data_IF_630449258691
#
_entry.id   IF_630449258691
#
_cell.length_a   1.000
_cell.length_b   1.000
_cell.length_c   1.000
_cell.angle_alpha   90.00
_cell.angle_beta   90.00
_cell.angle_gamma   90.00
#
_symmetry.space_group_name_H-M   'P 1'
#
loop_
_entity.id
_entity.type
_entity.pdbx_description
1 polymer ?
#
# COMPACT_ATOMS: atom_id res chain seq x y z
N UNK A 1 10.72 15.36 -21.13
CA UNK A 1 9.91 14.24 -21.07
C UNK A 1 9.99 13.94 -19.59
N UNK A 2 8.34 13.85 -19.02
CA UNK A 2 7.80 13.85 -17.93
C UNK A 2 8.82 12.31 -16.94
N UNK A 3 9.24 12.75 -16.22
CA UNK A 3 9.71 11.69 -15.06
C UNK A 3 8.72 11.38 -14.00
N UNK A 4 8.51 10.20 -13.65
CA UNK A 4 7.81 9.57 -12.95
C UNK A 4 8.80 8.83 -12.01
N UNK A 5 8.85 9.11 -9.93
CA UNK A 5 9.56 7.92 -9.72
C UNK A 5 8.31 7.15 -8.69
N UNK A 6 8.59 6.16 -8.69
CA UNK A 6 7.40 4.98 -8.06
C UNK A 6 7.79 4.55 -6.97
N UNK A 7 7.43 4.79 -5.58
CA UNK A 7 7.92 4.80 -4.58
C UNK A 7 7.17 2.90 -3.94
N UNK A 8 7.04 1.97 -4.63
CA UNK A 8 6.67 0.99 -3.46
C UNK A 8 7.06 0.33 -2.45
N UNK A 9 5.70 0.86 -1.26
CA UNK A 9 5.75 0.51 -0.16
C UNK A 9 4.81 -0.95 0.19
N UNK A 10 4.71 -1.86 1.02
CA UNK A 10 3.53 -2.42 1.88
C UNK A 10 2.61 -1.47 2.81
N UNK A 11 1.67 -0.86 2.19
CA UNK A 11 0.57 -0.20 3.20
C UNK A 11 0.12 -0.16 4.29
N UNK A 12 0.80 -1.01 4.62
CA UNK A 12 0.24 -1.71 6.05
C UNK A 12 1.15 -1.78 7.29
N UNK A 13 2.54 -1.78 6.82
CA UNK A 13 3.76 -1.54 7.37
C UNK A 13 4.17 -0.51 7.99
N UNK A 14 4.27 0.23 9.07
CA UNK A 14 4.93 1.88 9.81
C UNK A 14 5.90 2.20 9.48
N UNK A 15 6.89 1.17 9.44
CA UNK A 15 8.30 0.91 9.28
C UNK A 15 8.34 1.35 8.04
N UNK A 16 8.02 0.88 6.95
CA UNK A 16 7.81 1.10 5.56
C UNK A 16 7.34 2.64 5.21
N UNK A 17 6.47 2.66 5.45
CA UNK A 17 5.79 4.62 5.35
C UNK A 17 6.90 5.42 6.20
N UNK A 18 7.44 5.14 7.21
CA UNK A 18 8.85 5.66 7.67
C UNK A 18 9.99 6.04 6.49
N UNK A 19 10.06 4.74 6.05
CA UNK A 19 11.38 4.94 4.58
C UNK A 19 10.59 5.98 3.72
N UNK A 20 9.55 5.93 3.03
CA UNK A 20 9.03 6.82 2.41
C UNK A 20 8.89 8.23 2.74
N UNK A 21 8.60 8.22 3.52
CA UNK A 21 8.88 9.75 4.49
C UNK A 21 10.19 10.13 4.29
N UNK A 22 10.94 9.35 4.91
CA UNK A 22 12.39 9.74 4.49
C UNK A 22 12.80 9.77 3.36
N UNK A 23 12.35 9.31 2.48
CA UNK A 23 12.72 9.17 1.45
C UNK A 23 12.19 11.43 0.50
N UNK A 24 11.53 10.88 1.02
CA UNK A 24 10.48 12.11 0.77
C UNK A 24 10.65 13.56 0.89
N UNK A 25 11.47 13.50 2.36
CA UNK A 25 12.36 14.70 2.48
C UNK A 25 13.68 14.84 1.98
N UNK A 26 14.27 14.02 1.19
CA UNK A 26 15.53 13.95 0.63
C UNK A 26 15.71 14.29 -0.56
N UNK A 27 15.03 14.47 -1.23
CA UNK A 27 14.67 14.29 -2.99
C UNK A 27 13.94 15.10 -3.28
N UNK A 28 14.50 15.87 -4.14
CA UNK A 28 13.28 17.20 -5.05
C UNK A 28 12.59 16.51 -6.40
N UNK A 29 11.27 17.27 -6.14
CA UNK A 29 10.32 16.56 -6.73
C UNK A 29 9.31 17.73 -7.21
N UNK A 30 8.23 18.02 -8.07
CA UNK A 30 7.73 19.40 -8.43
C UNK A 30 6.13 18.53 -8.05
N UNK A 31 5.80 17.31 -8.32
CA UNK A 31 4.52 16.84 -7.96
C UNK A 31 4.68 15.68 -7.13
N UNK A 32 3.95 15.45 -5.97
CA UNK A 32 3.83 14.01 -5.36
C UNK A 32 2.33 13.64 -4.98
N UNK A 33 1.98 12.20 -5.46
CA UNK A 33 1.33 11.51 -6.03
C UNK A 33 1.25 10.08 -4.77
N UNK A 34 -0.10 10.87 -3.58
CA UNK A 34 -0.35 9.81 -2.35
C UNK A 34 -1.37 8.56 -2.96
N UNK A 35 -0.82 7.51 -2.43
CA UNK A 35 -2.36 6.46 -2.04
C UNK A 35 -2.86 6.81 -1.24
N UNK A 36 -3.68 8.20 -1.45
CA UNK A 36 -4.85 8.26 -0.36
C UNK A 36 -6.37 8.58 -0.83
N UNK A 37 -7.35 8.54 -0.86
CA UNK A 37 -8.19 8.97 -1.59
C UNK A 37 -8.59 10.47 -1.96
N UNK A 38 -9.21 10.85 -2.77
CA UNK A 38 -9.03 11.88 -3.32
C UNK A 38 -9.88 12.88 -2.54
N UNK A 39 -10.86 12.54 -2.06
CA UNK A 39 -11.61 13.35 -0.60
C UNK A 39 -10.07 14.04 0.28
N UNK A 40 -9.43 13.06 0.99
CA UNK A 40 -8.47 13.69 1.45
C UNK A 40 -7.16 14.83 1.19
N UNK A 41 -7.08 15.11 -0.35
CA UNK A 41 -6.51 16.01 -0.69
C UNK A 41 -6.32 17.27 -0.52
N UNK A 42 -7.32 18.54 -0.15
CA UNK A 42 -8.02 19.38 0.34
C UNK A 42 -7.08 19.44 2.47
N UNK A 43 -7.33 18.63 2.64
CA UNK A 43 -6.84 18.38 4.13
C UNK A 43 -5.36 17.86 4.30
N UNK A 44 -4.93 17.54 3.25
CA UNK A 44 -3.58 16.94 3.13
C UNK A 44 -2.67 18.72 2.52
N UNK A 45 -3.32 19.11 2.04
CA UNK A 45 -3.09 20.54 1.42
C UNK A 45 -2.67 21.18 2.22
N UNK A 46 -3.55 21.62 3.23
CA UNK A 46 -3.48 22.15 4.29
C UNK A 46 -2.30 21.98 5.29
N UNK A 47 -2.50 20.61 5.37
CA UNK A 47 -0.79 20.20 6.44
C UNK A 47 0.31 20.21 5.81
N UNK A 48 -0.06 19.95 4.44
CA UNK A 48 1.60 20.60 3.91
C UNK A 48 1.75 22.21 3.72
N UNK A 49 0.70 23.26 4.27
CA UNK A 49 0.78 24.74 4.43
C UNK A 49 1.46 24.89 5.68
N UNK A 50 1.12 23.67 6.33
CA UNK A 50 1.63 23.82 7.91
C UNK A 50 0.74 23.91 9.13
N UNK A 51 -0.75 23.67 8.61
CA UNK A 51 -1.77 23.28 9.50
C UNK A 51 -1.17 22.14 10.64
N UNK A 52 -1.85 22.69 11.84
CA UNK A 52 -1.65 21.54 12.70
C UNK A 52 -1.86 19.95 12.75
N UNK A 53 -0.93 18.79 12.56
CA UNK A 53 -1.44 17.51 12.28
C UNK A 53 -3.00 16.98 12.89
N UNK A 54 -3.36 17.34 14.37
CA UNK A 54 -4.19 16.99 15.35
C UNK A 54 -5.36 17.36 14.43
N UNK A 55 -5.22 18.85 14.31
CA UNK A 55 -6.22 19.65 13.80
C UNK A 55 -7.04 19.01 12.64
N UNK A 56 -6.46 18.87 11.53
CA UNK A 56 -6.38 18.38 10.30
C UNK A 56 -7.13 16.88 10.51
N UNK A 57 -6.63 16.11 11.50
CA UNK A 57 -6.88 14.59 11.74
C UNK A 57 -8.43 14.44 12.33
N UNK A 58 -8.46 15.49 13.21
CA UNK A 58 -10.19 15.77 13.83
C UNK A 58 -11.16 15.97 12.67
N UNK A 59 -10.57 17.45 11.85
CA UNK A 59 -11.65 17.34 11.18
C UNK A 59 -11.91 16.39 9.92
N UNK A 60 -10.75 15.45 9.50
CA UNK A 60 -11.13 14.52 8.37
C UNK A 60 -12.09 13.15 9.19
N UNK A 61 -11.97 13.43 10.96
CA UNK A 61 -13.02 12.57 11.33
C UNK A 61 -13.89 13.07 11.35
N UNK A 62 -14.48 13.82 11.68
CA UNK A 62 -15.83 14.90 11.67
C UNK A 62 -16.39 14.61 10.45
N UNK A 63 -15.40 14.81 9.18
CA UNK A 63 -16.07 14.72 7.96
C UNK A 63 -16.27 13.42 7.10
N UNK A 64 -15.89 12.28 8.20
CA UNK A 64 -15.91 11.09 7.74
C UNK A 64 -14.92 10.50 6.26
N UNK A 65 -14.43 11.68 6.53
CA UNK A 65 -13.42 11.24 4.47
C UNK A 65 -12.16 9.64 4.58
N UNK A 66 -12.11 9.88 5.64
CA UNK A 66 -11.53 8.03 6.19
C UNK A 66 -12.47 7.17 6.84
N UNK A 67 -12.16 5.93 6.40
CA UNK A 67 -13.10 4.84 6.28
C UNK A 67 -12.38 4.17 7.85
N UNK A 68 -13.72 3.95 8.73
CA UNK A 68 -13.24 3.49 10.39
C UNK A 68 -12.73 1.83 10.05
N UNK A 69 -11.69 1.39 10.26
CA UNK A 69 -11.48 2.14 12.04
C UNK A 69 -9.88 2.98 11.56
N UNK A 70 -10.19 3.79 12.16
CA UNK A 70 -9.11 5.94 11.96
C UNK A 70 -7.38 4.86 12.26
N UNK A 71 -7.50 4.45 13.37
CA UNK A 71 -6.47 3.78 13.64
C UNK A 71 -5.90 2.79 12.80
N UNK A 72 -6.40 2.27 11.90
CA UNK A 72 -5.56 1.29 10.96
C UNK A 72 -4.94 2.29 10.13
N UNK A 73 -5.95 3.38 9.61
CA UNK A 73 -5.19 4.23 8.50
C UNK A 73 -4.36 4.79 8.86
N UNK A 74 -4.47 5.91 10.11
CA UNK A 74 -3.19 6.50 10.52
C UNK A 74 -2.26 6.29 11.26
N UNK A 75 -2.29 5.22 11.44
CA UNK A 75 -0.45 4.11 11.87
C UNK A 75 0.29 4.06 10.66
N UNK A 76 -0.23 3.75 9.01
CA UNK A 76 0.82 4.13 8.05
C UNK A 76 1.00 5.31 7.54
N UNK A 77 -0.27 6.17 7.46
CA UNK A 77 -0.70 7.48 7.19
C UNK A 77 0.54 8.76 7.67
N UNK A 78 0.20 8.86 9.39
CA UNK A 78 0.79 9.39 9.71
C UNK A 78 2.62 9.95 9.24
N UNK A 79 3.30 9.13 9.32
CA UNK A 79 4.86 9.02 8.26
C UNK A 79 4.49 9.79 7.46
N UNK A 80 3.53 9.31 6.33
CA UNK A 80 4.22 10.30 5.41
C UNK A 80 3.80 12.16 5.12
N UNK A 81 2.12 12.03 5.90
CA UNK A 81 1.65 13.03 6.52
C UNK A 81 2.49 13.81 6.85
N UNK A 82 3.15 13.51 8.29
CA UNK A 82 3.58 14.25 8.78
C UNK A 82 5.53 15.05 7.71
N UNK A 83 5.94 13.68 7.08
CA UNK A 83 6.86 14.62 5.38
C UNK A 83 6.38 15.50 4.98
N UNK A 84 5.09 15.92 4.81
CA UNK A 84 4.69 16.68 4.10
C UNK A 84 4.30 18.18 4.96
N UNK A 85 4.22 17.81 5.97
CA UNK A 85 3.98 19.07 6.87
C UNK A 85 4.75 19.74 6.65
N UNK A 86 4.26 21.13 6.31
CA UNK A 86 4.84 22.48 5.90
C UNK A 86 5.81 22.67 4.66
N UNK A 87 5.92 21.82 3.86
CA UNK A 87 6.59 21.31 2.81
C UNK A 87 6.05 22.95 1.49
N UNK A 88 5.08 23.70 1.41
CA UNK A 88 4.74 24.42 1.07
C UNK A 88 5.09 25.72 1.26
N UNK A 89 5.32 25.63 2.50
CA UNK A 89 6.37 27.00 3.15
C UNK A 89 7.67 26.86 2.67
N UNK A 90 7.99 26.14 2.47
CA UNK A 90 9.49 25.61 1.62
C UNK A 90 9.59 25.59 0.03
N UNK A 91 8.43 24.84 -0.86
CA UNK A 91 8.77 24.55 -1.97
C UNK A 91 7.06 25.07 -2.24
N UNK A 92 6.93 26.35 -2.40
CA UNK A 92 5.24 26.66 -3.05
C UNK A 92 4.83 25.95 -4.19
N UNK A 93 5.46 25.59 -4.91
CA UNK A 93 5.22 25.42 -6.24
C UNK A 93 4.79 23.45 -6.41
N UNK A 94 5.09 22.59 -5.09
CA UNK A 94 5.13 21.86 -5.36
C UNK A 94 3.42 21.00 -5.16
N UNK A 95 2.72 20.54 -6.13
CA UNK A 95 2.21 19.85 -6.71
C UNK A 95 1.63 18.58 -5.26
N UNK A 96 -0.01 19.08 -4.71
CA UNK A 96 0.09 17.20 -4.01
C UNK A 96 -1.15 16.98 -4.76
N UNK A 97 -1.21 15.58 -5.19
CA UNK A 97 -2.19 14.60 -5.87
C UNK A 97 -2.67 13.52 -4.47
N UNK A 98 -3.48 13.42 -4.03
CA UNK A 98 -4.28 11.83 -3.73
C UNK A 98 -4.91 11.50 -5.06
N UNK A 99 -4.60 10.02 -5.34
CA UNK A 99 -4.86 9.47 -6.61
C UNK A 99 -5.69 8.37 -6.62
N UNK A 100 -6.07 7.69 -5.21
CA UNK A 100 -7.04 6.93 -5.20
C UNK A 100 -8.90 7.55 -5.37
N UNK A 101 -9.64 5.83 -6.15
CA UNK A 101 -10.75 6.33 -6.03
C UNK A 101 -11.65 6.39 -4.27
N UNK A 102 -12.40 6.88 -4.19
CA UNK A 102 -12.90 7.03 -2.91
C UNK A 102 -14.00 5.37 -2.87
N UNK A 103 -14.57 5.42 -4.02
CA UNK A 103 -15.76 4.27 -3.73
C UNK A 103 -15.16 3.04 -3.90
N UNK A 104 -14.17 2.86 -4.25
CA UNK A 104 -12.98 1.59 -3.71
C UNK A 104 -12.52 1.38 -2.89
N UNK A 105 -11.95 2.68 -2.24
CA UNK A 105 -11.48 2.63 -0.61
C UNK A 105 -12.18 2.17 0.26
N UNK A 106 -14.18 2.69 -0.39
CA UNK A 106 -14.94 2.22 1.04
C UNK A 106 -14.91 0.19 0.40
N UNK A 107 -15.23 0.01 -1.11
CA UNK A 107 -15.13 -1.27 -1.26
C UNK A 107 -14.52 -1.87 -0.25
N UNK A 108 -12.87 -1.62 -0.29
CA UNK A 108 -11.93 -1.95 0.25
C UNK A 108 -11.79 -2.72 1.67
N UNK A 109 -12.69 -1.14 2.33
CA UNK A 109 -13.06 -1.51 3.51
C UNK A 109 -13.64 -2.89 4.02
N UNK A 110 -15.30 -2.94 3.01
CA UNK A 110 -16.18 -3.79 3.71
C UNK A 110 -15.31 -5.12 3.13
N UNK A 111 -14.40 -5.46 2.20
CA UNK A 111 -13.93 -6.82 1.83
C UNK A 111 -12.82 -6.69 2.95
N UNK A 112 -12.16 -6.01 3.83
CA UNK A 112 -11.25 -6.14 4.82
C UNK A 112 -12.57 -6.97 6.20
N UNK A 113 -13.59 -6.18 6.33
CA UNK A 113 -14.09 -6.53 7.67
C UNK A 113 -14.56 -7.81 7.13
N UNK A 114 -14.85 -8.19 6.49
CA UNK A 114 -15.79 -9.33 5.51
C UNK A 114 -14.26 -10.79 5.95
N UNK A 115 -13.40 -10.35 5.60
CA UNK A 115 -11.71 -11.27 5.66
C UNK A 115 -12.08 -11.59 7.21
N UNK A 116 -11.98 -10.39 7.69
CA UNK A 116 -11.88 -10.67 9.62
C UNK A 116 -13.10 -11.56 9.75
N UNK A 117 -13.97 -11.16 9.59
CA UNK A 117 -15.12 -11.93 9.75
C UNK A 117 -15.30 -13.47 9.67
N UNK A 118 -15.14 -13.94 8.76
CA UNK A 118 -14.43 -14.85 7.89
C UNK A 118 -13.65 -15.88 8.74
N UNK A 119 -11.88 -15.16 9.18
CA UNK A 119 -11.33 -15.27 9.90
C UNK A 119 -11.49 -15.64 11.53
N UNK A 120 -12.45 -14.83 11.85
CA UNK A 120 -12.93 -14.93 13.59
C UNK A 120 -14.00 -16.22 13.47
N UNK A 121 -14.40 -16.28 12.22
CA UNK A 121 -15.28 -17.76 12.08
C UNK A 121 -14.15 -18.91 12.39
N UNK A 122 -13.48 -19.16 11.49
CA UNK A 122 -12.26 -20.15 11.34
C UNK A 122 -11.70 -20.21 12.77
N UNK A 123 -11.23 -18.99 13.41
CA UNK A 123 -10.72 -19.30 14.63
C UNK A 123 -11.39 -19.77 15.68
N UNK A 124 -12.87 -19.26 15.45
CA UNK A 124 -14.05 -19.86 16.96
C UNK A 124 -14.43 -21.74 16.05
N UNK A 125 -14.70 -21.73 15.00
CA UNK A 125 -15.28 -22.96 14.72
C UNK A 125 -14.19 -24.05 14.45
N UNK A 126 -12.87 -23.54 13.84
CA UNK A 126 -12.09 -24.63 13.33
C UNK A 126 -12.10 -24.80 11.56
N UNK A 127 -13.15 -24.77 11.36
CA UNK A 127 -14.09 -24.82 9.73
C UNK A 127 -13.60 -23.73 9.24
N UNK A 128 -13.20 -24.18 7.67
CA UNK A 128 -12.74 -23.51 6.64
C UNK A 128 -14.01 -23.77 5.52
N UNK A 129 -14.28 -22.91 4.55
CA UNK A 129 -14.93 -22.73 3.90
C UNK A 129 -14.66 -21.89 2.74
N UNK A 130 -13.48 -22.92 1.72
CA UNK A 130 -13.08 -22.44 0.64
C UNK A 130 -13.33 -21.38 -0.38
N UNK A 131 -15.06 -22.12 -0.50
CA UNK A 131 -15.83 -21.42 -1.92
C UNK A 131 -16.20 -20.13 -1.36
N UNK A 132 -16.43 -20.09 0.08
CA UNK A 132 -16.78 -18.88 0.56
C UNK A 132 -15.53 -17.92 0.22
N UNK A 133 -14.68 -18.12 0.66
CA UNK A 133 -13.56 -16.92 0.42
C UNK A 133 -12.83 -17.04 -0.87
N UNK A 134 -13.19 -18.42 -1.44
CA UNK A 134 -12.64 -17.51 -3.04
C UNK A 134 -14.22 -16.88 -3.90
N UNK A 135 -15.36 -16.95 -3.65
CA UNK A 135 -16.37 -15.96 -4.17
C UNK A 135 -16.24 -14.63 -3.27
N UNK A 136 -15.60 -14.46 -1.82
CA UNK A 136 -15.23 -13.22 -1.27
C UNK A 136 -14.40 -12.58 -2.11
N UNK A 137 -13.10 -13.21 -2.44
CA UNK A 137 -11.90 -12.69 -3.27
C UNK A 137 -12.27 -12.48 -4.53
N UNK A 138 -13.07 -13.02 -5.45
CA UNK A 138 -13.33 -13.29 -6.99
C UNK A 138 -13.93 -11.81 -6.86
N UNK A 139 -14.83 -11.75 -5.77
CA UNK A 139 -15.96 -10.19 -6.17
C UNK A 139 -15.13 -8.72 -5.96
N UNK A 140 -13.74 -8.70 -5.32
CA UNK A 140 -13.03 -7.67 -5.31
C UNK A 140 -12.33 -7.33 -6.60
N UNK A 141 -12.29 -8.55 -7.78
CA UNK A 141 -10.73 -8.33 -8.33
C UNK A 141 -11.38 -7.50 -9.67
N UNK A 142 -12.36 -7.86 -9.93
CA UNK A 142 -12.64 -6.75 -11.30
C UNK A 142 -12.64 -5.26 -10.81
N UNK A 143 -13.62 -4.67 -9.71
CA UNK A 143 -13.29 -3.60 -9.38
C UNK A 143 -12.14 -3.20 -8.62
N UNK A 144 -10.83 -3.96 -8.48
CA UNK A 144 -9.85 -3.66 -8.51
C UNK A 144 -8.96 -3.28 -9.22
N UNK A 145 -9.09 -4.18 -10.38
CA UNK A 145 -8.55 -3.61 -11.80
C UNK A 145 -8.92 -2.53 -12.00
N UNK A 146 -10.23 -2.51 -12.46
CA UNK A 146 -10.96 -0.92 -12.86
C UNK A 146 -10.60 -0.17 -11.82
N UNK A 147 -10.43 0.29 -10.77
CA UNK A 147 -10.28 1.20 -10.00
C UNK A 147 -8.78 1.77 -9.96
N UNK A 148 -7.80 0.48 -10.65
CA UNK A 148 -5.91 0.70 -10.33
C UNK A 148 -6.38 1.38 -11.93
N UNK A 149 -6.84 0.76 -12.72
CA UNK A 149 -6.62 1.57 -14.40
C UNK A 149 -7.16 3.06 -14.60
N UNK A 150 -8.16 3.72 -13.73
CA UNK A 150 -9.10 4.55 -13.43
C UNK A 150 -7.63 5.53 -12.66
N UNK A 151 -7.29 5.20 -11.67
CA UNK A 151 -6.04 5.34 -10.56
C UNK A 151 -4.76 5.71 -11.79
N UNK A 152 -4.52 5.38 -12.46
CA UNK A 152 -3.88 5.51 -12.97
C UNK A 152 -3.71 6.52 -14.01
N UNK A 153 -4.92 6.43 -15.17
CA UNK A 153 -5.14 7.61 -15.52
C UNK A 153 -5.37 9.06 -15.18
N UNK A 154 -5.79 8.70 -14.08
CA UNK A 154 -5.66 9.97 -12.91
C UNK A 154 -4.20 10.56 -12.40
N UNK A 155 -3.26 10.00 -12.51
CA UNK A 155 -1.87 9.81 -11.98
C UNK A 155 -1.18 10.91 -13.23
N UNK A 156 -1.37 9.69 -14.99
CA UNK A 156 -1.30 10.41 -15.72
C UNK A 156 -1.48 11.64 -16.53
N UNK A 157 -2.82 12.02 -16.28
CA UNK A 157 -3.63 13.37 -16.52
C UNK A 157 -2.87 14.40 -15.95
N UNK A 158 -2.22 14.24 -14.79
CA UNK A 158 -1.86 15.37 -13.64
C UNK A 158 -0.02 15.26 -13.95
N UNK A 159 0.67 14.37 -13.84
CA UNK A 159 1.71 14.76 -14.12
C UNK A 159 2.37 15.14 -15.57
N UNK A 160 1.26 15.51 -16.63
CA UNK A 160 1.16 16.19 -17.43
C UNK A 160 1.61 17.88 -17.21
N UNK A 161 1.27 18.28 -15.96
CA UNK A 161 1.42 19.34 -16.01
C UNK A 161 2.79 19.55 -14.96
N UNK A 162 3.85 18.15 -14.47
CA UNK A 162 5.04 18.60 -14.09
C UNK A 162 6.30 17.87 -14.74
N UNK A 163 7.06 18.18 -14.46
CA UNK A 163 8.90 17.83 -14.69
C UNK A 163 9.29 16.83 -14.20
N UNK A 164 9.07 16.22 -12.85
CA UNK A 164 9.59 14.70 -11.90
C UNK A 164 8.86 14.66 -10.78
N UNK A 165 7.61 14.10 -11.00
CA UNK A 165 6.68 13.43 -9.68
C UNK A 165 7.56 12.04 -9.56
N UNK A 166 6.83 12.54 -8.19
CA UNK A 166 7.00 11.06 -6.96
C UNK A 166 5.57 10.69 -6.80
N UNK A 167 5.20 8.79 -7.01
CA UNK A 167 4.52 8.80 -6.37
C UNK A 167 4.44 7.51 -5.59
N UNK A 168 4.04 7.12 -4.42
CA UNK A 168 3.91 6.71 -3.88
C UNK A 168 2.62 5.72 -3.90
N UNK A 169 3.29 4.01 -4.01
CA UNK A 169 2.14 3.47 -4.13
C UNK A 169 2.67 1.82 -3.33
N UNK A 170 1.54 1.09 -3.53
CA UNK A 170 1.59 -0.17 -3.20
C UNK A 170 2.05 -0.95 -4.18
N UNK A 171 2.39 -2.26 -3.91
CA UNK A 171 2.67 -3.56 -4.59
C UNK A 171 2.05 -3.53 -6.12
N UNK A 172 0.59 -2.58 -6.37
CA UNK A 172 0.58 -2.15 -7.31
C UNK A 172 0.75 -1.16 -8.38
N UNK A 173 1.90 -0.74 -7.69
CA UNK A 173 3.22 0.31 -8.17
C UNK A 173 3.99 -0.24 -9.71
N UNK A 174 3.83 -1.42 -9.97
CA UNK A 174 4.49 -1.81 -11.06
C UNK A 174 3.32 -1.92 -12.08
N UNK A 175 2.46 -1.95 -12.22
CA UNK A 175 1.29 -1.56 -13.37
C UNK A 175 1.39 -0.40 -13.24
N UNK A 176 1.42 0.90 -12.41
CA UNK A 176 1.12 2.35 -12.93
C UNK A 176 2.46 2.81 -13.74
N UNK A 177 3.71 1.94 -13.13
CA UNK A 177 5.06 2.05 -14.10
C UNK A 177 4.87 1.75 -15.12
N UNK A 178 4.36 0.09 -15.51
CA UNK A 178 4.36 -0.30 -17.24
C UNK A 178 3.50 0.80 -17.94
N UNK A 179 2.01 1.04 -17.35
CA UNK A 179 1.16 1.82 -18.70
C UNK A 179 1.34 3.17 -17.76
N UNK A 180 2.51 4.36 -17.15
CA UNK A 180 2.72 4.89 -17.55
C UNK A 180 4.38 5.13 -18.71
N UNK A 181 4.91 3.91 -18.47
CA UNK A 181 5.91 4.01 -19.79
C UNK A 181 5.69 3.74 -21.04
N UNK A 182 3.87 3.12 -21.16
CA UNK A 182 3.05 2.71 -22.51
C UNK A 182 2.95 4.13 -22.63
N UNK A 183 2.73 4.67 -22.08
CA UNK A 183 2.29 7.07 -22.41
C UNK A 183 3.34 7.49 -22.63
N UNK A 184 4.52 7.09 -22.42
CA UNK A 184 5.63 8.09 -23.26
C UNK A 184 6.38 8.51 -21.83
N UNK A 185 6.27 8.47 -20.41
CA UNK A 185 6.38 9.02 -19.10
C UNK A 185 8.30 8.25 -19.16
N UNK A 186 8.75 8.64 -18.50
CA UNK A 186 10.40 8.40 -17.82
C UNK A 186 9.89 8.10 -16.83
N UNK A 187 9.80 6.72 -16.67
CA UNK A 187 9.61 5.87 -14.95
C UNK A 187 10.70 4.94 -14.58
N UNK A 188 10.75 5.19 -13.24
CA UNK A 188 11.77 4.48 -11.99
C UNK A 188 10.90 3.55 -11.10
N UNK A 189 11.04 2.05 -10.67
CA UNK A 189 10.65 1.91 -9.46
C UNK A 189 11.47 1.80 -8.53
N UNK A 190 11.15 1.81 -7.01
CA UNK A 190 12.01 1.45 -6.33
C UNK A 190 11.24 1.07 -5.09
N UNK A 191 11.68 0.01 -4.64
CA UNK A 191 11.27 -0.86 -3.78
C UNK A 191 11.69 -0.45 -2.24
N UNK A 192 11.06 0.51 -1.23
CA UNK A 192 11.73 1.00 -0.27
C UNK A 192 12.06 -0.26 0.90
N UNK A 193 11.06 -0.90 1.03
CA UNK A 193 10.95 -2.11 2.28
C UNK A 193 11.19 -3.81 1.65
N UNK A 194 12.55 -3.56 1.51
CA UNK A 194 13.18 -5.08 1.07
C UNK A 194 14.12 -4.97 2.14
N UNK A 195 13.87 -7.18 2.03
CA UNK A 195 12.78 -7.73 1.30
C UNK A 195 11.70 -8.28 2.40
N UNK A 196 10.87 -8.38 1.67
CA UNK A 196 9.59 -8.27 2.29
C UNK A 196 9.14 -9.71 1.57
N UNK A 197 8.10 -10.21 3.26
CA UNK A 197 7.69 -11.40 3.03
C UNK A 197 6.19 -11.17 2.61
N UNK A 198 5.68 -11.87 1.89
CA UNK A 198 4.03 -11.44 1.74
C UNK A 198 3.23 -12.58 2.67
N UNK A 199 2.39 -12.18 3.02
CA UNK A 199 1.48 -12.69 4.25
C UNK A 199 0.86 -13.77 3.60
N UNK A 200 0.01 -14.78 4.07
CA UNK A 200 -0.64 -15.68 3.65
C UNK A 200 -2.13 -15.34 2.66
N UNK A 201 -2.91 -14.47 3.00
CA UNK A 201 -3.69 -13.55 2.44
C UNK A 201 -2.94 -12.32 1.07
N UNK A 202 -1.96 -12.09 1.43
CA UNK A 202 -1.44 -11.51 0.05
C UNK A 202 -1.01 -12.57 -1.43
N UNK A 203 -0.51 -13.90 -0.44
CA UNK A 203 -0.34 -14.74 -1.27
C UNK A 203 -1.36 -15.31 -1.80
N UNK A 204 -2.68 -15.31 -1.12
CA UNK A 204 -4.23 -15.82 -1.79
C UNK A 204 -4.39 -15.12 -2.59
N UNK A 205 -4.47 -13.66 -2.72
CA UNK A 205 -5.43 -12.68 -3.41
C UNK A 205 -4.31 -12.38 -4.46
N UNK A 206 -2.93 -12.85 -4.67
CA UNK A 206 -2.08 -12.50 -5.86
C UNK A 206 -2.19 -14.09 -6.60
N UNK A 207 -2.56 -15.23 -5.79
CA UNK A 207 -2.68 -16.43 -6.95
C UNK A 207 -3.96 -16.77 -8.06
N UNK A 208 -5.18 -15.58 -6.37
CA UNK A 208 -6.66 -15.55 -7.32
C UNK A 208 -6.53 -14.75 -8.51
N UNK A 209 -5.58 -13.52 -8.55
CA UNK A 209 -5.28 -13.03 -9.90
C UNK A 209 -4.86 -13.37 -11.01
N UNK A 210 -3.75 -14.34 -10.17
CA UNK A 210 -2.85 -14.79 -11.70
C UNK A 210 -4.34 -16.15 -12.35
N UNK A 211 -5.13 -16.86 -11.13
CA UNK A 211 -5.79 -17.83 -11.66
C UNK A 211 -7.28 -17.34 -12.47
N UNK A 212 -7.59 -16.17 -11.82
CA UNK A 212 -8.86 -15.15 -12.98
C UNK A 212 -7.99 -14.79 -14.32
N UNK A 213 -6.82 -14.20 -14.28
CA UNK A 213 -6.52 -13.86 -15.78
C UNK A 213 -6.17 -15.18 -16.63
N UNK A 214 -6.03 -16.28 -15.87
CA UNK A 214 -6.31 -17.66 -16.92
C UNK A 214 -7.74 -18.51 -16.99
N UNK A 215 -8.66 -17.09 -16.34
CA UNK A 215 -9.76 -18.23 -16.55
C UNK A 215 -10.10 -19.64 -15.82
N UNK A 216 -8.85 -19.45 -14.81
CA UNK A 216 -9.03 -20.48 -13.60
C UNK A 216 -9.09 -20.43 -12.04
N UNK A 217 -9.30 -21.16 -11.25
CA UNK A 217 -8.68 -20.70 -9.72
C UNK A 217 -8.06 -21.56 -9.25
N UNK A 218 -7.49 -21.18 -8.19
CA UNK A 218 -7.03 -22.23 -6.64
C UNK A 218 -7.33 -23.08 -6.71
N UNK A 219 -7.12 -24.47 -6.23
CA UNK A 219 -7.36 -25.53 -6.00
C UNK A 219 -8.45 -25.16 -4.36
N UNK A 220 -8.99 -26.17 -4.17
CA UNK A 220 -9.83 -26.07 -2.32
C UNK A 220 -8.99 -26.17 -1.65
N UNK A 221 -7.95 -26.94 -1.91
CA UNK A 221 -7.12 -27.77 -1.01
C UNK A 221 -5.60 -26.13 -1.00
N UNK A 222 -5.58 -25.85 -1.87
CA UNK A 222 -4.64 -24.44 -1.71
C UNK A 222 -5.77 -23.22 -1.38
N UNK A 223 -6.36 -22.96 -1.56
CA UNK A 223 -7.23 -22.04 -0.73
C UNK A 223 -7.27 -22.57 0.41
N UNK A 224 -7.54 -23.52 1.00
CA UNK A 224 -8.08 -23.80 2.03
C UNK A 224 -6.30 -23.58 3.44
N UNK A 225 -5.39 -23.96 2.81
CA UNK A 225 -3.71 -24.03 3.10
C UNK A 225 -3.78 -22.79 3.58
N UNK A 226 -4.14 -21.64 2.50
CA UNK A 226 -3.31 -20.14 2.86
C UNK A 226 -4.63 -19.51 3.85
N UNK A 227 -5.56 -19.74 4.07
CA UNK A 227 -6.47 -19.52 4.87
C UNK A 227 -5.92 -19.61 6.21
N UNK A 228 -5.87 -21.25 6.32
CA UNK A 228 -5.78 -21.90 7.77
C UNK A 228 -3.63 -20.78 7.97
N UNK A 229 -2.81 -20.52 7.28
CA UNK A 229 -1.81 -20.08 7.45
C UNK A 229 -2.03 -18.82 7.92
N UNK A 230 -3.17 -17.65 7.26
CA UNK A 230 -3.56 -16.52 7.84
C UNK A 230 -4.11 -16.87 9.34
N UNK A 231 -5.27 -17.34 9.43
CA UNK A 231 -5.94 -17.26 10.39
C UNK A 231 -4.58 -17.38 11.43
N UNK A 232 -3.45 -18.51 10.90
CA UNK A 232 -2.68 -18.79 12.43
C UNK A 232 -2.15 -17.83 12.44
N UNK A 233 -1.39 -17.39 11.40
CA UNK A 233 -1.00 -15.53 11.58
C UNK A 233 -1.27 -14.48 12.24
N UNK A 234 -2.58 -14.44 12.13
CA UNK A 234 -3.84 -13.19 13.14
C UNK A 234 -3.24 -14.30 14.39
N UNK A 235 -4.23 -14.94 14.71
CA UNK A 235 -3.93 -15.72 16.22
C UNK A 235 -2.66 -15.81 16.93
N UNK A 236 -1.92 -16.66 16.11
CA UNK A 236 0.12 -16.15 16.91
C UNK A 236 0.52 -14.70 16.86
N UNK A 237 0.30 -14.22 16.39
CA UNK A 237 0.99 -12.97 16.03
C UNK A 237 -0.03 -11.81 16.12
N UNK A 238 -0.63 -11.35 15.10
CA UNK A 238 -1.23 -10.15 15.34
C UNK A 238 -2.29 -10.09 16.77
N UNK A 239 -2.78 -11.06 17.34
CA UNK A 239 -3.38 -10.29 18.36
C UNK A 239 -2.74 -10.80 19.41
N UNK A 240 -1.72 -11.02 19.74
CA UNK A 240 -0.88 -11.03 21.03
C UNK A 240 0.17 -9.95 21.30
N UNK A 241 0.58 -9.53 19.85
CA UNK A 241 1.56 -8.14 19.88
C UNK A 241 0.74 -6.98 20.08
N UNK A 242 1.90 -5.84 20.84
CA UNK A 242 1.26 -4.16 20.80
C UNK A 242 1.01 -4.04 19.56
N UNK A 243 2.27 -4.16 18.09
CA UNK A 243 1.03 -3.40 17.26
C UNK A 243 1.72 -4.00 16.06
N UNK A 244 1.24 -4.20 14.63
CA UNK A 244 1.31 -5.06 13.25
C UNK A 244 2.64 -4.68 12.88
N UNK A 245 3.44 -4.10 13.30
CA UNK A 245 5.11 -3.97 12.96
C UNK A 245 5.72 -5.31 13.64
N UNK A 246 5.43 -5.46 14.70
CA UNK A 246 6.39 -6.03 15.58
C UNK A 246 5.76 -7.88 15.79
N UNK A 247 4.43 -7.68 15.35
CA UNK A 247 3.71 -8.72 14.79
C UNK A 247 3.97 -9.73 13.45
N UNK A 248 4.09 -8.55 12.40
CA UNK A 248 4.78 -9.04 11.19
C UNK A 248 6.31 -9.13 11.19
N UNK A 249 7.28 -8.66 11.96
CA UNK A 249 8.72 -8.84 12.12
C UNK A 249 8.53 -9.80 12.64
N UNK A 250 8.16 -10.44 13.94
CA UNK A 250 8.08 -11.43 14.58
C UNK A 250 8.00 -12.87 13.51
N UNK A 251 6.43 -13.00 13.33
CA UNK A 251 6.38 -13.53 11.65
C UNK A 251 7.06 -14.24 10.76
N UNK A 252 7.95 -12.98 10.52
CA UNK A 252 8.68 -13.35 8.90
C UNK A 252 10.64 -13.87 10.09
N UNK A 253 10.55 -13.73 11.06
CA UNK A 253 11.61 -14.31 11.81
C UNK A 253 12.03 -15.51 11.66
N UNK A 254 9.96 -15.95 12.20
CA UNK A 254 10.54 -17.41 12.73
C UNK A 254 9.70 -18.09 11.34
N UNK A 255 9.09 -17.76 10.20
CA UNK A 255 8.60 -18.44 9.01
C UNK A 255 9.20 -18.15 7.80
N UNK A 256 9.96 -17.29 7.53
CA UNK A 256 11.04 -16.85 6.66
C UNK A 256 12.59 -16.12 7.64
N UNK A 257 13.29 -16.99 8.13
CA UNK A 257 14.48 -16.76 8.82
C UNK A 257 15.57 -16.41 7.70
N UNK A 258 15.65 -17.06 6.68
CA UNK A 258 16.43 -16.42 5.14
C UNK A 258 16.51 -15.28 4.84
N UNK A 259 15.48 -14.59 4.70
CA UNK A 259 15.35 -13.31 4.60
C UNK A 259 16.00 -12.53 5.49
N UNK A 260 15.99 -12.55 6.88
CA UNK A 260 16.98 -11.31 7.87
C UNK A 260 18.58 -11.88 7.87
N UNK A 261 18.79 -13.17 7.04
CA UNK A 261 20.19 -13.30 6.45
C UNK A 261 20.58 -12.37 5.37
N UNK A 262 19.56 -12.33 4.78
CA UNK A 262 19.58 -11.19 3.35
C UNK A 262 19.33 -9.78 3.93
N UNK A 263 19.20 -9.56 4.78
CA UNK A 263 19.23 -7.88 5.38
C UNK A 263 20.09 -7.34 5.91
N UNK A 264 20.58 -8.49 6.73
CA UNK A 264 22.45 -8.44 7.47
C UNK A 264 23.48 -8.27 6.30
N UNK A 265 23.27 -9.05 5.00
CA UNK A 265 23.99 -8.67 4.00
C UNK A 265 23.66 -7.39 3.38
N UNK A 266 22.68 -6.84 3.20
CA UNK A 266 22.18 -5.83 2.05
C UNK A 266 22.17 -4.43 3.32
N UNK A 267 22.86 -4.43 4.73
CA UNK A 267 22.86 -3.68 5.52
C UNK A 267 24.64 -3.10 5.20
N UNK A 268 25.36 -4.02 4.76
CA UNK A 268 26.87 -4.10 4.24
C UNK A 268 26.71 -3.12 2.63
N UNK A 269 25.50 -3.12 2.19
CA UNK A 269 25.39 -2.86 0.72
C UNK A 269 24.60 -1.30 0.23
N UNK A 270 25.05 -0.62 1.27
CA UNK A 270 24.63 0.97 1.09
C UNK A 270 24.82 1.84 -0.35
N UNK A 271 25.73 1.02 -1.20
CA UNK A 271 26.11 1.84 -2.36
C UNK A 271 25.25 1.40 -3.36
N UNK A 272 24.95 0.58 -3.52
CA UNK A 272 24.12 -0.09 -4.96
C UNK A 272 22.62 -0.21 -5.24
N UNK A 273 21.86 0.51 -4.73
CA UNK A 273 20.83 0.97 -4.80
C UNK A 273 19.74 2.42 -5.91
N UNK A 274 21.35 2.83 -6.27
CA UNK A 274 20.42 3.81 -7.30
C UNK A 274 21.37 2.94 -8.13
N UNK A 275 20.29 1.60 -8.70
CA UNK A 275 20.38 2.00 -10.26
C UNK A 275 19.54 2.39 -11.06
N UNK A 276 19.55 2.88 -11.40
CA UNK A 276 18.67 3.97 -12.85
C UNK A 276 19.02 2.42 -13.87
N UNK A 277 18.20 1.82 -13.37
CA UNK A 277 17.73 0.67 -14.73
C UNK A 277 17.11 1.56 -16.54
N UNK A 278 18.14 2.35 -16.92
CA UNK A 278 18.52 3.09 -17.85
C UNK A 278 18.00 1.56 -18.79
N UNK A 279 16.77 1.85 -19.53
CA UNK A 279 16.46 1.19 -20.78
C UNK A 279 15.89 1.89 -21.35
#
# INVERSE_FOLDING_TARGET
MVKVRILVIPNHIKSAALRAAKYLEKIDYDAVFLNFSRDLEEGIRALAEGAPYNFIIERLKKLRLVPEPFGAWGYSAEPILLALRGILNKRPDIKIHCYRDSSFDLLSVKMAERIALLTFRVCSTGKINAEEWESLLKSFLEPEAEALKEETDFIARKAESSEDGICVAGFNGRYIRTRLMEEGYNTSLAYLYIPYHFTPIEVLLREMRRATVRGNSPSYNRITQLVQHHVQFIREYVTINEDYDEAYSRWVCEKAPWLMCLSRVLEIWPKLQIKEEAG
#
